data_IF_004724653032
#
_entry.id   IF_004724653032
#
_cell.length_a   1.000
_cell.length_b   1.000
_cell.length_c   1.000
_cell.angle_alpha   90.00
_cell.angle_beta   90.00
_cell.angle_gamma   90.00
#
_symmetry.space_group_name_H-M   'P 1'
#
loop_
_entity.id
_entity.type
_entity.pdbx_description
1 polymer ?
#
# COMPACT_ATOMS: atom_id res chain seq x y z
N UNK A 1 -17.70 -3.93 17.63
CA UNK A 1 -17.88 -4.79 16.32
C UNK A 1 -17.66 -4.03 15.32
N UNK A 2 -15.96 -4.11 14.70
CA UNK A 2 -16.08 -3.38 13.39
C UNK A 2 -16.21 -3.97 12.54
N UNK A 3 -16.43 -2.66 11.76
CA UNK A 3 -17.81 -3.67 10.10
C UNK A 3 -16.25 -4.04 8.92
N UNK A 4 -16.80 -5.18 8.55
CA UNK A 4 -15.77 -5.35 7.50
C UNK A 4 -15.67 -4.51 6.01
N UNK A 5 -14.28 -4.23 5.63
CA UNK A 5 -14.37 -3.40 4.21
C UNK A 5 -14.08 -4.72 3.18
N UNK A 6 -15.01 -3.92 2.28
CA UNK A 6 -15.76 -4.33 0.55
C UNK A 6 -14.29 -4.79 0.61
N UNK A 7 -13.88 -5.55 -0.53
CA UNK A 7 -12.88 -6.98 -0.89
C UNK A 7 -12.47 -6.03 -2.22
N UNK A 8 -13.38 -5.82 -2.66
CA UNK A 8 -13.06 -5.40 -3.97
C UNK A 8 -12.82 -3.95 -4.61
N UNK A 9 -13.51 -2.91 -3.39
CA UNK A 9 -12.83 -1.63 -2.91
C UNK A 9 -11.53 -1.70 -2.96
N UNK A 10 -10.68 -2.44 -1.62
CA UNK A 10 -9.82 -2.76 -1.28
C UNK A 10 -8.64 -2.96 -2.54
N UNK A 11 -9.40 -3.71 -3.47
CA UNK A 11 -8.24 -4.32 -4.55
C UNK A 11 -8.34 -3.40 -5.74
N UNK A 12 -9.56 -3.00 -5.64
CA UNK A 12 -9.60 -1.22 -6.54
C UNK A 12 -8.66 -0.02 -6.46
N UNK A 13 -8.58 -0.12 -5.20
CA UNK A 13 -7.55 0.91 -4.40
C UNK A 13 -6.21 0.37 -4.52
N UNK A 14 -6.02 -1.14 -4.17
CA UNK A 14 -4.29 -1.16 -4.19
C UNK A 14 -4.19 -1.36 -5.76
N UNK A 15 -5.13 -1.34 -7.04
CA UNK A 15 -4.39 -1.43 -8.55
C UNK A 15 -4.24 -0.50 -8.56
N UNK A 16 -5.49 0.50 -8.36
CA UNK A 16 -4.73 2.16 -8.72
C UNK A 16 -4.07 2.97 -7.90
N UNK A 17 -4.01 2.85 -6.70
CA UNK A 17 -3.15 3.76 -6.16
C UNK A 17 -2.34 2.93 -4.63
N UNK A 18 -2.05 1.83 -4.92
CA UNK A 18 -1.28 0.68 -4.17
C UNK A 18 0.47 1.41 -3.90
N UNK A 19 1.10 2.75 -4.99
CA UNK A 19 2.20 3.32 -4.61
C UNK A 19 2.11 4.01 -4.03
N UNK A 20 1.01 4.95 -3.21
CA UNK A 20 0.69 5.91 -2.48
C UNK A 20 0.23 4.97 -0.90
N UNK A 21 -0.16 3.63 -0.97
CA UNK A 21 -0.66 2.97 -0.17
C UNK A 21 -1.99 2.92 0.72
N UNK A 22 -3.14 3.58 -0.20
CA UNK A 22 -4.36 3.70 -0.33
C UNK A 22 -5.31 2.85 0.23
N UNK A 23 -5.18 1.49 -0.34
CA UNK A 23 -5.47 0.74 -0.07
C UNK A 23 -5.24 0.49 2.15
N UNK A 24 -4.60 0.08 2.31
CA UNK A 24 -4.45 0.34 3.51
C UNK A 24 -4.48 1.22 4.44
N UNK A 25 -4.74 2.01 4.25
CA UNK A 25 -5.38 3.34 4.83
C UNK A 25 -6.74 3.18 4.93
N UNK A 26 -7.45 2.71 3.71
CA UNK A 26 -8.84 2.04 3.54
C UNK A 26 -9.20 1.25 4.52
N UNK A 27 -8.67 0.33 5.26
CA UNK A 27 -8.23 -0.85 5.87
C UNK A 27 -8.12 -0.35 7.47
N UNK A 28 -7.85 0.45 7.78
CA UNK A 28 -7.54 1.61 9.04
C UNK A 28 -5.69 1.29 9.27
N UNK A 29 -5.01 0.60 8.82
CA UNK A 29 -3.31 0.44 8.88
C UNK A 29 -2.63 1.57 8.02
N UNK A 30 -3.12 2.91 8.65
CA UNK A 30 -2.32 4.25 9.00
C UNK A 30 -1.04 4.72 8.76
N UNK A 31 -0.49 3.50 9.67
CA UNK A 31 0.95 3.82 9.64
C UNK A 31 1.74 3.11 9.23
N UNK A 32 1.29 1.94 8.32
CA UNK A 32 1.80 1.31 7.28
C UNK A 32 1.70 1.93 6.21
N UNK A 33 0.41 2.16 6.39
CA UNK A 33 0.25 3.31 4.65
C UNK A 33 0.96 4.46 4.42
N UNK A 34 1.22 5.07 5.56
CA UNK A 34 2.08 6.33 5.40
C UNK A 34 3.67 5.82 5.04
N UNK A 35 4.24 4.72 5.71
CA UNK A 35 5.79 4.24 5.52
C UNK A 35 5.39 3.74 3.74
N UNK A 36 3.94 3.18 2.91
CA UNK A 36 3.84 3.02 2.10
C UNK A 36 3.89 4.40 1.00
N UNK A 37 3.23 5.17 1.25
CA UNK A 37 3.76 6.46 0.80
C UNK A 37 4.90 7.58 0.62
N UNK A 38 5.58 7.11 2.10
CA UNK A 38 6.83 7.80 2.05
C UNK A 38 7.90 7.45 1.13
N UNK A 39 7.60 5.92 0.57
CA UNK A 39 8.73 4.85 0.26
C UNK A 39 8.28 5.67 -1.85
N UNK A 40 6.66 5.95 -1.60
CA UNK A 40 6.44 6.32 -2.50
C UNK A 40 7.10 7.48 -3.48
N UNK A 41 6.94 8.25 -2.49
CA UNK A 41 7.48 9.93 -2.76
C UNK A 41 8.92 9.83 -2.59
N UNK A 42 9.47 8.86 -1.83
CA UNK A 42 10.80 9.10 -1.89
C UNK A 42 11.45 8.57 -2.96
N UNK A 43 11.14 7.36 -3.13
CA UNK A 43 11.48 6.32 -4.34
C UNK A 43 11.40 7.24 -5.86
N UNK A 44 9.68 7.73 -6.36
CA UNK A 44 9.83 8.56 -7.43
C UNK A 44 10.72 10.02 -7.83
N UNK A 45 10.44 10.51 -6.48
CA UNK A 45 11.49 11.59 -6.53
C UNK A 45 12.81 11.42 -6.43
N UNK A 46 13.77 10.11 -6.42
CA UNK A 46 15.04 10.11 -6.26
C UNK A 46 15.68 9.18 -7.72
N UNK A 47 14.07 8.76 -8.31
CA UNK A 47 14.72 8.14 -9.55
C UNK A 47 15.30 9.05 -10.23
N UNK A 48 15.23 10.07 -10.83
CA UNK A 48 16.45 10.58 -11.64
C UNK A 48 17.59 10.73 -10.77
N UNK A 49 18.04 10.27 -9.47
CA UNK A 49 19.20 10.14 -9.21
C UNK A 49 20.04 8.25 -9.19
N UNK A 50 19.46 7.80 -10.22
CA UNK A 50 19.20 6.62 -10.02
C UNK A 50 18.98 5.32 -8.79
N UNK A 51 19.24 6.67 -7.65
CA UNK A 51 18.81 5.99 -6.30
C UNK A 51 17.43 5.29 -6.07
N UNK A 52 16.36 6.09 -6.73
CA UNK A 52 15.28 6.06 -6.40
C UNK A 52 14.87 4.43 -6.99
N UNK A 53 14.95 3.75 -7.50
CA UNK A 53 14.93 2.71 -7.93
C UNK A 53 15.22 1.41 -6.65
N UNK A 54 16.12 1.43 -5.91
CA UNK A 54 16.11 0.79 -4.61
C UNK A 54 14.59 0.80 -3.92
N UNK A 55 14.26 1.87 -3.55
CA UNK A 55 12.71 1.89 -2.40
C UNK A 55 11.48 1.48 -3.48
N UNK A 56 11.52 2.01 -4.98
CA UNK A 56 10.65 1.35 -5.92
C UNK A 56 10.79 -0.13 -5.44
N UNK A 57 12.17 -0.71 -5.83
CA UNK A 57 11.86 -1.94 -5.60
C UNK A 57 11.33 -2.85 -4.45
N UNK A 58 11.88 -2.14 -3.54
CA UNK A 58 10.97 -2.87 -1.89
C UNK A 58 9.51 -2.24 -1.93
N UNK A 59 9.15 -1.42 -2.68
CA UNK A 59 7.77 -1.10 -2.96
C UNK A 59 6.46 -1.93 -3.82
N UNK A 60 7.27 -2.21 -4.75
CA UNK A 60 6.99 -3.24 -5.37
C UNK A 60 6.30 -4.53 -4.86
N UNK A 61 7.68 -5.24 -4.23
CA UNK A 61 7.89 -6.65 -3.76
C UNK A 61 6.69 -6.33 -2.52
N UNK A 62 7.03 -5.20 -1.84
CA UNK A 62 5.64 -5.07 -0.38
C UNK A 62 4.19 -5.25 -1.11
N UNK A 63 4.22 -4.39 -2.36
CA UNK A 63 3.00 -4.56 -2.85
C UNK A 63 1.98 -5.98 -3.71
N UNK A 64 2.85 -6.69 -4.04
CA UNK A 64 2.88 -7.89 -4.34
C UNK A 64 2.30 -9.00 -2.84
N UNK A 65 3.27 -8.48 -2.37
CA UNK A 65 2.28 -9.43 -0.93
C UNK A 65 1.52 -8.69 0.05
N UNK A 66 0.63 -7.45 -0.41
CA UNK A 66 -0.19 -6.69 -0.15
C UNK A 66 -1.29 -7.32 -0.50
N UNK A 67 -1.06 -8.40 -1.27
CA UNK A 67 -2.81 -9.03 -2.41
C UNK A 67 -2.80 -10.10 -1.52
N UNK A 68 -2.23 -10.47 -1.12
CA UNK A 68 -2.18 -11.68 -0.35
C UNK A 68 -3.05 -11.55 1.39
N UNK A 69 -2.36 -10.21 2.05
CA UNK A 69 -2.82 -9.77 3.11
C UNK A 69 -4.24 -9.12 2.71
N UNK A 70 -4.80 -8.09 1.95
CA UNK A 70 -5.64 -7.73 2.05
C UNK A 70 -6.90 -8.11 2.01
N UNK A 71 -7.16 -10.07 1.91
CA UNK A 71 -8.50 -10.44 2.32
C UNK A 71 -8.41 -10.22 4.20
N UNK A 72 -7.42 -10.54 4.73
CA UNK A 72 -6.93 -9.99 5.84
C UNK A 72 -7.57 -9.00 6.60
N UNK A 73 -6.79 -7.95 5.84
CA UNK A 73 -7.24 -6.43 6.05
C UNK A 73 -8.15 -6.16 6.29
N UNK A 74 -9.49 -6.60 5.48
CA UNK A 74 -10.88 -6.25 5.22
C UNK A 74 -11.23 -6.88 6.37
N UNK A 75 -11.04 -7.86 6.93
CA UNK A 75 -11.67 -8.99 7.87
C UNK A 75 -11.80 -8.40 9.11
N UNK A 76 -10.17 -7.42 9.20
CA UNK A 76 -10.01 -6.87 10.52
C UNK A 76 -9.34 -5.50 10.08
N UNK A 77 -10.20 -4.38 10.20
CA UNK A 77 -10.25 -2.99 9.83
C UNK A 77 -9.76 -2.88 11.11
N UNK A 78 -8.74 -2.14 10.90
CA UNK A 78 -8.15 -1.14 12.65
C UNK A 78 -8.44 0.15 12.45
#
# INVERSE_FOLDING_TARGET
MMKERNLAIAYLLWFFFGQIGLHRFYTGRVSSGIVQLLLGIVGWGTTWLLIGYIPLAVLWIWLFIDIFLIPGMCRDPR
#
